data_IF_896904057207
#
_entry.id   IF_896904057207
#
_cell.length_a   1.000
_cell.length_b   1.000
_cell.length_c   1.000
_cell.angle_alpha   90.00
_cell.angle_beta   90.00
_cell.angle_gamma   90.00
#
_symmetry.space_group_name_H-M   'P 1'
#
loop_
_entity.id
_entity.type
_entity.pdbx_description
1 polymer ?
#
# COMPACT_ATOMS: atom_id res chain seq x y z
N UNK A 1 -2.59 24.99 11.59
CA UNK A 1 -3.70 25.00 10.77
C UNK A 1 -4.29 23.65 9.76
N UNK A 2 -5.16 23.52 9.78
CA UNK A 2 -6.02 22.40 10.05
C UNK A 2 -6.54 21.89 8.31
N UNK A 3 -5.70 21.23 7.50
CA UNK A 3 -5.82 20.78 6.23
C UNK A 3 -7.71 21.15 5.47
N UNK A 4 -7.76 21.66 4.57
CA UNK A 4 -9.07 21.77 4.42
C UNK A 4 -10.09 21.02 3.38
N UNK A 5 -9.13 20.58 2.83
CA UNK A 5 -9.10 19.55 1.82
C UNK A 5 -8.20 18.10 1.34
N UNK A 6 -8.97 17.02 1.23
CA UNK A 6 -8.02 16.16 0.69
C UNK A 6 -6.68 16.72 -0.35
N UNK A 7 -5.78 16.93 0.17
CA UNK A 7 -4.02 17.15 -0.10
C UNK A 7 -3.34 15.78 -0.44
N UNK A 8 -2.80 15.98 -1.90
CA UNK A 8 -2.68 14.80 -2.04
C UNK A 8 -0.46 14.71 -2.47
N UNK A 9 0.42 14.41 -1.89
CA UNK A 9 1.24 14.52 -1.85
C UNK A 9 2.29 13.11 -2.72
N UNK A 10 3.11 13.83 -3.90
CA UNK A 10 3.43 12.75 -4.93
C UNK A 10 5.07 12.79 -4.29
N UNK A 11 5.73 11.20 -4.52
CA UNK A 11 7.36 11.34 -4.14
C UNK A 11 7.37 10.24 -5.03
N UNK A 12 8.87 9.93 -5.53
CA UNK A 12 9.22 8.90 -6.50
C UNK A 12 9.05 7.96 -5.33
N UNK A 13 9.06 7.78 -4.06
CA UNK A 13 8.38 6.60 -3.10
C UNK A 13 7.14 5.72 -2.93
N UNK A 14 6.36 7.19 -3.27
CA UNK A 14 5.09 7.28 -2.29
C UNK A 14 4.01 8.27 -2.53
N UNK A 15 2.73 7.96 -2.47
CA UNK A 15 1.78 8.79 -2.92
C UNK A 15 0.90 9.05 -1.13
N UNK A 16 1.55 9.98 -1.02
CA UNK A 16 0.56 10.19 0.69
C UNK A 16 -0.87 10.89 0.55
N UNK A 17 -1.90 10.97 0.85
CA UNK A 17 -2.73 11.28 0.97
C UNK A 17 -3.27 12.05 2.49
N UNK A 18 -3.23 13.41 2.51
CA UNK A 18 -3.37 13.85 3.76
C UNK A 18 -4.62 14.30 3.51
N UNK A 19 -5.68 13.92 4.66
CA UNK A 19 -6.86 14.30 4.72
C UNK A 19 -7.27 14.86 5.54
N UNK A 20 -8.20 15.80 5.31
CA UNK A 20 -8.54 17.51 6.32
C UNK A 20 -8.74 16.63 7.78
N UNK A 21 -8.65 17.14 8.86
CA UNK A 21 -8.92 17.03 10.39
C UNK A 21 -10.25 17.19 10.94
N UNK A 22 -10.95 17.64 9.88
CA UNK A 22 -12.71 18.37 10.08
C UNK A 22 -13.06 16.41 10.10
N UNK A 23 -12.60 15.21 9.33
CA UNK A 23 -13.03 13.76 9.69
C UNK A 23 -12.67 13.80 11.23
N UNK A 24 -12.31 14.04 12.05
CA UNK A 24 -11.84 13.87 13.36
C UNK A 24 -12.64 14.80 14.45
N UNK A 25 -13.04 16.10 13.80
CA UNK A 25 -13.97 16.56 15.08
C UNK A 25 -15.16 17.30 14.17
N UNK A 26 -16.32 16.55 15.25
CA UNK A 26 -17.53 16.66 14.68
C UNK A 26 -18.36 18.30 14.68
N UNK A 27 -17.93 19.11 13.79
CA UNK A 27 -18.09 20.50 13.85
C UNK A 27 -19.72 20.90 12.31
N UNK A 28 -20.40 20.48 12.80
CA UNK A 28 -21.28 21.73 11.91
C UNK A 28 -22.12 21.03 10.33
N UNK A 29 -21.40 19.85 9.78
CA UNK A 29 -22.25 19.41 8.64
C UNK A 29 -21.84 18.22 8.41
N UNK A 30 -21.74 16.80 9.30
CA UNK A 30 -21.51 15.68 9.51
C UNK A 30 -22.12 14.87 8.71
N UNK A 31 -23.45 14.71 7.83
CA UNK A 31 -23.86 14.39 6.22
C UNK A 31 -22.92 14.32 5.43
N UNK A 32 -22.50 15.84 5.24
CA UNK A 32 -22.16 16.34 3.90
C UNK A 32 -20.34 15.71 4.02
N UNK A 33 -19.83 15.67 5.09
CA UNK A 33 -18.64 15.56 5.21
C UNK A 33 -18.32 14.01 5.55
N UNK A 34 -19.13 12.86 6.00
CA UNK A 34 -19.78 11.60 5.74
C UNK A 34 -19.25 11.07 4.41
N UNK A 35 -20.62 11.62 3.13
CA UNK A 35 -20.63 11.46 2.42
C UNK A 35 -19.68 11.91 1.36
N UNK A 36 -18.63 12.87 1.43
CA UNK A 36 -17.65 13.35 1.15
C UNK A 36 -16.45 12.31 0.93
N UNK A 37 -16.01 12.11 2.91
CA UNK A 37 -15.42 10.95 3.35
C UNK A 37 -15.66 9.53 2.50
N UNK A 38 -16.55 8.99 2.23
CA UNK A 38 -17.14 7.72 1.55
C UNK A 38 -16.83 7.83 0.10
N UNK A 39 -16.96 8.97 -0.70
CA UNK A 39 -16.93 9.07 -2.12
C UNK A 39 -15.20 8.92 -2.47
N UNK A 40 -14.62 9.89 -1.24
CA UNK A 40 -13.19 9.72 -1.65
C UNK A 40 -12.61 7.97 -1.15
N UNK A 41 -13.45 7.28 -0.01
CA UNK A 41 -12.67 5.53 -0.23
C UNK A 41 -12.90 5.33 -1.22
N UNK A 42 -14.40 4.94 -1.94
CA UNK A 42 -15.39 4.82 -3.08
C UNK A 42 -14.21 4.69 -4.23
N UNK A 43 -13.22 6.10 -3.95
CA UNK A 43 -12.58 6.59 -5.69
C UNK A 43 -11.12 5.21 -5.43
N UNK A 44 -10.57 5.39 -3.84
CA UNK A 44 -9.55 4.90 -3.71
C UNK A 44 -9.71 3.06 -4.26
N UNK A 45 -11.01 2.68 -3.44
CA UNK A 45 -11.50 1.48 -4.21
C UNK A 45 -11.63 1.20 -5.36
N UNK A 46 -11.76 2.18 -6.45
CA UNK A 46 -12.42 2.22 -7.39
C UNK A 46 -11.19 1.57 -8.27
N UNK A 47 -9.98 2.34 -8.16
CA UNK A 47 -8.59 2.79 -9.14
C UNK A 47 -7.45 1.82 -8.30
N UNK A 48 -7.97 1.05 -7.31
CA UNK A 48 -6.73 0.16 -6.87
C UNK A 48 -7.41 -0.88 -6.10
N UNK A 49 -8.16 -1.41 -7.04
CA UNK A 49 -9.17 -2.39 -6.19
C UNK A 49 -8.55 -3.80 -5.05
N UNK A 50 -7.20 -3.96 -5.02
CA UNK A 50 -6.45 -4.91 -4.60
C UNK A 50 -6.32 -4.45 -3.05
N UNK A 51 -5.55 -3.44 -3.37
CA UNK A 51 -4.74 -2.72 -2.37
C UNK A 51 -5.11 -1.39 -2.46
N UNK A 52 -6.36 -0.80 -1.79
CA UNK A 52 -6.91 0.78 -1.89
C UNK A 52 -5.47 1.66 -0.93
N UNK A 53 -5.26 0.97 -0.03
CA UNK A 53 -4.30 1.63 0.93
C UNK A 53 -3.22 0.73 1.48
N UNK A 54 -2.04 0.75 1.47
CA UNK A 54 -0.70 0.49 2.13
C UNK A 54 -0.69 0.59 3.31
N UNK A 55 -1.17 1.34 4.16
CA UNK A 55 -1.04 1.30 5.29
C UNK A 55 -1.47 3.15 5.60
N UNK A 56 -1.89 3.31 6.93
CA UNK A 56 -2.69 4.64 7.58
C UNK A 56 -1.79 5.10 8.98
N UNK A 57 -1.31 6.55 8.78
CA UNK A 57 -0.84 7.32 9.84
C UNK A 57 -1.64 7.85 10.63
N UNK A 58 -1.52 8.14 11.88
CA UNK A 58 -2.28 8.72 13.42
C UNK A 58 -1.44 9.60 13.54
N UNK A 59 -1.45 11.07 13.14
CA UNK A 59 -0.96 11.96 13.45
C UNK A 59 -1.46 12.61 14.95
N UNK A 60 -0.93 12.24 16.32
CA UNK A 60 -1.67 13.00 17.49
C UNK A 60 -0.39 13.79 18.00
N UNK A 61 -0.76 15.16 17.87
CA UNK A 61 -0.36 16.15 18.78
C UNK A 61 0.14 15.80 20.05
N UNK A 62 1.38 15.61 20.52
CA UNK A 62 2.06 15.08 21.94
C UNK A 62 1.56 16.53 22.69
N UNK A 63 1.63 17.63 22.90
CA UNK A 63 0.96 18.52 23.53
C UNK A 63 -0.28 18.46 23.75
N UNK A 64 -0.96 18.03 22.62
CA UNK A 64 -2.54 17.91 23.06
C UNK A 64 -3.21 16.91 23.74
N UNK A 65 -2.22 15.85 23.58
CA UNK A 65 -2.51 15.34 24.40
C UNK A 65 -2.13 14.77 25.81
N UNK A 66 -1.65 15.89 26.47
CA UNK A 66 -0.91 16.13 27.59
C UNK A 66 -2.32 17.49 28.16
N UNK A 67 -2.57 17.81 27.53
CA UNK A 67 -3.15 18.95 28.22
C UNK A 67 -4.42 18.55 27.83
N UNK A 68 -4.95 17.43 27.63
CA UNK A 68 -6.26 16.80 27.52
C UNK A 68 -7.06 16.72 29.06
N UNK A 69 -7.75 16.78 29.50
CA UNK A 69 -8.52 15.84 30.43
C UNK A 69 -8.90 14.12 30.19
N UNK A 70 -8.55 13.66 30.82
CA UNK A 70 -8.86 11.93 30.57
C UNK A 70 -10.06 11.56 30.24
N UNK A 71 -11.25 12.16 30.05
CA UNK A 71 -12.26 12.20 29.35
C UNK A 71 -12.04 12.65 27.96
N UNK A 72 -11.18 13.77 27.70
CA UNK A 72 -11.33 14.13 26.25
C UNK A 72 -10.10 13.05 25.31
N UNK A 73 -9.28 12.98 26.24
CA UNK A 73 -8.50 11.41 25.55
C UNK A 73 -9.38 10.13 25.51
N UNK A 74 -10.24 9.79 26.42
CA UNK A 74 -10.53 8.86 25.97
C UNK A 74 -11.28 9.02 24.63
N UNK A 75 -12.48 9.82 24.58
CA UNK A 75 -13.27 10.51 23.51
C UNK A 75 -12.33 10.56 22.45
N UNK A 76 -11.01 11.16 21.70
CA UNK A 76 -10.26 10.99 21.33
C UNK A 76 -9.94 10.13 20.41
N UNK A 77 -9.42 9.08 21.70
CA UNK A 77 -8.91 7.56 21.52
C UNK A 77 -10.31 6.92 20.76
N UNK A 78 -11.44 6.60 21.11
CA UNK A 78 -12.88 6.31 20.33
C UNK A 78 -12.90 6.70 19.13
N UNK A 79 -13.09 7.99 19.04
CA UNK A 79 -12.91 8.69 17.60
C UNK A 79 -12.11 7.80 16.83
N UNK A 80 -10.85 8.02 16.96
CA UNK A 80 -9.48 7.40 16.22
C UNK A 80 -9.61 5.98 15.62
N UNK A 81 -10.22 5.34 17.23
CA UNK A 81 -10.53 4.39 16.71
C UNK A 81 -11.73 3.70 15.73
N UNK A 82 -12.73 4.75 16.19
CA UNK A 82 -13.84 4.66 14.97
C UNK A 82 -13.87 4.55 13.22
N UNK A 83 -12.62 5.43 13.25
CA UNK A 83 -12.11 6.27 11.88
C UNK A 83 -11.50 4.54 11.52
N UNK A 84 -10.55 3.93 12.17
CA UNK A 84 -9.60 2.69 11.79
C UNK A 84 -10.82 1.98 11.21
N UNK A 85 -11.87 1.55 11.98
CA UNK A 85 -12.38 0.36 11.98
C UNK A 85 -13.82 0.86 10.49
N UNK A 86 -13.65 1.98 10.59
CA UNK A 86 -14.50 2.59 9.16
C UNK A 86 -13.48 2.26 7.87
N UNK A 87 -12.38 2.67 8.11
CA UNK A 87 -11.40 2.16 6.84
C UNK A 87 -11.48 0.65 6.60
N UNK A 88 -11.02 -0.05 7.61
CA UNK A 88 -11.23 -1.73 7.38
C UNK A 88 -12.34 -2.14 6.84
N UNK A 89 -13.59 -1.63 7.25
CA UNK A 89 -14.78 -2.48 6.81
C UNK A 89 -15.03 -1.76 5.60
N UNK A 90 -14.44 -0.01 5.25
CA UNK A 90 -14.65 -0.02 3.69
C UNK A 90 -14.28 -0.80 2.54
N UNK A 91 -12.46 -0.99 3.13
CA UNK A 91 -11.67 -1.31 2.10
C UNK A 91 -11.54 -3.00 1.60
N UNK A 92 -12.09 -3.53 2.86
CA UNK A 92 -12.37 -4.82 3.28
C UNK A 92 -10.64 -5.75 3.24
N UNK A 93 -9.98 -4.68 3.81
CA UNK A 93 -8.19 -5.51 4.00
C UNK A 93 -7.92 -5.08 5.38
N UNK A 94 -6.37 -5.96 5.86
CA UNK A 94 -6.21 -5.61 7.05
C UNK A 94 -4.74 -4.64 6.32
N UNK A 95 -4.55 -3.56 7.28
CA UNK A 95 -3.20 -2.99 6.70
C UNK A 95 -2.07 -2.18 7.89
N UNK A 96 -1.10 -2.07 8.10
CA UNK A 96 -0.76 -1.02 8.77
C UNK A 96 -0.65 -0.13 9.24
N UNK A 97 -0.36 -0.18 10.95
CA UNK A 97 -1.31 1.33 11.48
C UNK A 97 0.03 1.76 12.10
N UNK A 98 0.77 2.97 11.44
CA UNK A 98 1.71 3.99 12.52
C UNK A 98 1.07 4.87 12.95
N UNK A 99 1.58 4.94 14.78
CA UNK A 99 1.12 5.94 15.26
C UNK A 99 2.38 6.78 15.07
N UNK A 100 2.41 8.25 15.26
CA UNK A 100 3.34 9.52 14.88
C UNK A 100 2.75 10.64 16.41
N UNK A 101 3.62 10.69 17.31
CA UNK A 101 3.32 11.82 18.27
C UNK A 101 4.47 12.61 17.96
N UNK A 102 3.76 13.61 17.31
CA UNK A 102 3.91 14.68 16.27
C UNK A 102 4.08 15.83 17.54
N UNK A 103 4.93 16.98 17.06
CA UNK A 103 4.73 17.73 18.03
C UNK A 103 5.87 17.92 18.84
N UNK A 104 6.70 16.51 19.52
CA UNK A 104 7.37 16.54 20.10
C UNK A 104 8.60 17.95 20.57
N UNK A 105 8.68 18.65 19.85
CA UNK A 105 9.57 20.22 20.09
C UNK A 105 8.83 20.85 20.92
N UNK A 106 6.86 20.68 21.30
CA UNK A 106 7.04 21.22 22.43
C UNK A 106 6.60 20.90 23.83
N UNK A 107 7.97 19.66 23.79
CA UNK A 107 8.61 19.19 25.27
C UNK A 107 8.98 20.06 25.77
N UNK A 108 9.41 20.71 27.00
CA UNK A 108 10.13 21.61 27.53
C UNK A 108 11.35 20.96 27.77
N UNK A 109 12.45 21.54 26.79
CA UNK A 109 14.04 20.36 26.66
C UNK A 109 14.40 20.01 25.51
N UNK A 110 13.26 19.73 24.85
CA UNK A 110 13.68 18.70 23.69
C UNK A 110 14.51 19.53 22.63
N UNK A 111 14.16 20.89 22.13
CA UNK A 111 15.22 21.53 21.22
C UNK A 111 16.53 21.70 21.82
N UNK A 112 17.00 21.75 23.08
CA UNK A 112 18.52 22.17 23.76
C UNK A 112 18.78 20.62 24.00
N UNK A 113 18.05 19.41 23.76
CA UNK A 113 18.28 18.27 24.47
C UNK A 113 19.12 17.35 23.13
N UNK A 114 18.21 17.68 22.06
CA UNK A 114 18.83 17.50 20.48
C UNK A 114 19.33 18.38 19.75
N UNK A 115 19.83 19.63 20.40
CA UNK A 115 20.61 20.56 19.46
C UNK A 115 22.01 19.97 19.11
N UNK A 116 22.75 18.92 19.33
CA UNK A 116 23.66 18.61 18.98
C UNK A 116 23.97 17.88 17.69
N UNK A 117 22.67 16.80 17.50
CA UNK A 117 22.32 16.43 16.30
C UNK A 117 22.50 17.55 14.97
N UNK A 118 22.95 16.59 14.16
CA UNK A 118 23.22 16.81 12.35
C UNK A 118 22.35 16.95 12.00
N UNK A 119 22.26 17.21 10.36
CA UNK A 119 21.50 16.78 9.35
C UNK A 119 20.84 15.02 9.48
N UNK A 120 22.25 14.55 9.46
CA UNK A 120 21.76 12.83 9.24
C UNK A 120 21.39 12.35 10.23
N UNK A 121 21.72 12.63 11.71
CA UNK A 121 21.38 12.18 12.80
C UNK A 121 19.71 12.87 13.43
N UNK A 122 19.44 14.15 12.97
CA UNK A 122 17.80 14.48 13.03
C UNK A 122 16.67 13.48 12.41
N UNK A 123 17.56 13.63 11.21
CA UNK A 123 16.66 12.41 10.18
C UNK A 123 16.66 11.02 10.30
N UNK A 124 17.32 10.29 11.13
CA UNK A 124 17.08 9.03 12.20
C UNK A 124 15.96 8.97 12.26
N UNK A 125 15.53 7.57 13.06
CA UNK A 125 14.14 7.75 13.72
C UNK A 125 14.00 7.11 15.09
N UNK A 126 13.01 7.56 15.25
CA UNK A 126 13.11 7.56 17.22
C UNK A 126 11.83 7.41 17.38
N UNK A 127 11.52 6.30 17.92
CA UNK A 127 9.97 5.36 18.29
C UNK A 127 10.67 4.01 18.59
N UNK A 128 9.54 3.00 18.43
CA UNK A 128 9.72 1.70 18.50
C UNK A 128 8.43 1.09 17.38
N UNK A 129 9.34 0.08 16.38
CA UNK A 129 8.77 -0.76 15.32
C UNK A 129 8.09 -2.13 16.08
N UNK A 130 7.34 -2.77 15.89
CA UNK A 130 6.38 -3.44 17.06
C UNK A 130 7.03 -4.88 16.05
N UNK A 131 6.86 -6.02 16.85
CA UNK A 131 6.73 -7.53 16.10
C UNK A 131 4.96 -7.12 15.49
N UNK A 132 5.32 -8.09 14.53
CA UNK A 132 4.15 -8.53 13.29
C UNK A 132 3.25 -8.97 14.48
N UNK A 133 1.83 -8.40 14.42
CA UNK A 133 0.65 -8.86 15.63
C UNK A 133 0.45 -10.64 15.26
N UNK A 134 0.59 -11.32 16.20
CA UNK A 134 0.50 -12.63 16.81
C UNK A 134 -1.16 -12.83 17.08
N UNK A 135 -2.20 -13.58 16.29
CA UNK A 135 -3.63 -13.28 16.26
C UNK A 135 -3.68 -14.78 17.50
N UNK A 136 -3.24 -15.31 18.27
CA UNK A 136 -3.53 -15.88 19.35
C UNK A 136 -3.16 -15.41 20.45
N UNK A 137 -2.14 -13.98 20.56
CA UNK A 137 -2.52 -13.08 21.69
C UNK A 137 -3.68 -12.53 21.73
N UNK A 138 -4.20 -12.40 23.04
CA UNK A 138 -5.38 -12.14 23.55
C UNK A 138 -5.24 -10.47 23.58
N UNK A 139 -3.99 -9.94 24.21
CA UNK A 139 -3.59 -8.37 24.37
C UNK A 139 -3.09 -7.52 23.41
N UNK A 140 -2.22 -8.54 22.59
CA UNK A 140 -2.02 -8.22 21.56
C UNK A 140 -0.86 -7.27 21.66
N UNK A 141 -0.02 -6.98 20.45
CA UNK A 141 0.94 -6.29 20.73
C UNK A 141 1.61 -4.68 20.90
N UNK A 142 0.28 -4.06 21.53
CA UNK A 142 0.14 -2.68 22.15
C UNK A 142 0.52 -2.51 23.40
N UNK A 143 1.03 -3.99 24.32
CA UNK A 143 1.46 -4.65 25.54
C UNK A 143 2.88 -4.56 25.74
N UNK A 144 3.40 -4.01 25.03
CA UNK A 144 4.73 -4.10 24.49
C UNK A 144 5.15 -2.27 24.63
N UNK A 145 4.57 -1.45 24.18
CA UNK A 145 4.91 -0.05 24.05
C UNK A 145 5.44 0.15 25.40
N UNK A 146 5.00 -0.26 26.27
CA UNK A 146 5.26 0.60 27.94
C UNK A 146 6.80 0.08 27.64
N UNK A 147 7.44 -1.08 27.50
CA UNK A 147 8.44 -1.94 27.79
C UNK A 147 9.45 -0.69 26.47
N UNK A 148 9.16 -0.82 25.26
CA UNK A 148 9.89 0.14 24.78
C UNK A 148 9.91 1.28 24.40
N UNK A 149 9.08 1.95 25.08
CA UNK A 149 9.17 3.52 25.82
C UNK A 149 10.28 3.44 26.73
N UNK A 150 10.37 2.94 28.05
CA UNK A 150 11.05 2.71 28.56
C UNK A 150 13.01 2.55 28.57
N UNK A 151 12.60 1.88 27.01
CA UNK A 151 14.26 1.81 26.66
C UNK A 151 14.56 2.93 25.85
N UNK A 152 13.62 3.55 25.51
CA UNK A 152 13.44 5.15 24.90
C UNK A 152 14.19 5.80 25.58
N UNK A 153 13.58 6.10 26.99
CA UNK A 153 13.80 6.92 28.23
C UNK A 153 15.53 6.65 28.81
N UNK A 154 15.48 4.93 28.66
CA UNK A 154 16.77 4.94 28.98
C UNK A 154 18.27 5.33 28.24
N UNK A 155 17.95 5.43 27.01
CA UNK A 155 18.65 6.32 25.95
C UNK A 155 18.88 7.62 25.83
N UNK A 156 17.44 7.77 26.36
CA UNK A 156 18.05 9.61 26.75
C UNK A 156 18.91 9.88 27.70
N UNK A 157 18.40 9.23 29.20
CA UNK A 157 19.45 9.05 30.09
C UNK A 157 20.86 8.73 30.14
N UNK A 158 21.44 7.70 29.26
CA UNK A 158 22.37 7.52 28.95
C UNK A 158 22.97 8.47 27.76
N UNK A 159 22.24 9.22 27.50
CA UNK A 159 23.04 10.81 26.94
C UNK A 159 23.08 11.90 27.75
N UNK A 160 22.88 11.87 28.72
CA UNK A 160 22.06 13.01 29.48
C UNK A 160 23.87 13.51 29.88
N UNK A 161 24.53 12.48 30.65
CA UNK A 161 26.17 13.04 31.57
C UNK A 161 26.94 13.85 30.11
N UNK A 162 26.82 13.24 28.76
CA UNK A 162 28.07 14.07 27.73
C UNK A 162 27.10 15.03 27.25
N UNK A 163 25.91 15.65 27.23
CA UNK A 163 24.86 16.87 26.90
C UNK A 163 24.83 17.73 28.16
N UNK A 164 25.20 17.31 29.38
CA UNK A 164 25.40 18.32 30.58
C UNK A 164 26.97 19.15 30.47
N UNK A 165 27.41 17.95 30.06
CA UNK A 165 29.36 18.79 29.70
C UNK A 165 29.27 19.29 28.60
N UNK A 166 28.82 19.15 27.68
CA UNK A 166 28.97 20.34 26.71
C UNK A 166 27.84 21.35 26.69
N UNK A 167 26.97 21.04 27.55
CA UNK A 167 26.13 22.73 27.41
C UNK A 167 27.07 23.90 28.29
N UNK A 168 27.13 24.87 27.81
CA UNK A 168 27.56 25.93 29.09
C UNK A 168 26.56 26.51 29.70
N UNK A 169 25.98 26.96 29.02
CA UNK A 169 24.31 27.97 29.64
C UNK A 169 23.72 27.10 30.26
N UNK A 170 24.08 27.72 31.62
CA UNK A 170 23.36 27.09 33.09
C UNK A 170 21.40 27.36 32.56
N UNK A 171 20.52 27.73 32.15
CA UNK A 171 19.32 27.76 31.83
C UNK A 171 19.40 26.68 30.64
N UNK A 172 20.18 26.22 29.67
CA UNK A 172 19.89 25.22 28.85
C UNK A 172 20.11 23.69 29.34
N UNK A 173 21.23 24.09 30.12
CA UNK A 173 21.62 22.78 31.28
C UNK A 173 20.51 22.31 32.39
N UNK A 174 19.78 23.35 32.82
CA UNK A 174 18.45 22.68 33.20
C UNK A 174 17.52 22.18 32.21
N UNK A 175 17.44 22.86 31.25
CA UNK A 175 16.14 21.99 30.07
C UNK A 175 16.38 20.81 29.86
N UNK A 176 18.50 20.45 29.26
CA UNK A 176 18.89 19.52 28.92
C UNK A 176 18.25 18.38 29.97
N UNK A 177 19.00 18.70 31.80
CA UNK A 177 18.57 17.52 32.61
C UNK A 177 17.06 17.57 32.75
N UNK A 178 16.16 17.94 32.67
CA UNK A 178 14.69 17.36 32.96
C UNK A 178 13.86 16.89 31.73
N UNK A 179 14.59 17.18 30.70
CA UNK A 179 14.15 16.45 29.75
C UNK A 179 13.87 15.49 29.63
N UNK A 180 14.55 14.27 30.20
CA UNK A 180 14.14 13.04 30.18
C UNK A 180 13.31 12.18 30.95
N UNK A 181 12.80 12.79 32.13
CA UNK A 181 12.06 13.33 33.15
C UNK A 181 10.64 13.35 32.70
N UNK A 182 10.48 14.35 31.71
CA UNK A 182 9.51 15.75 31.27
C UNK A 182 8.96 14.50 30.05
N UNK A 183 9.72 13.74 29.43
CA UNK A 183 9.38 12.79 28.20
C UNK A 183 8.93 11.24 29.18
N UNK A 184 9.81 10.74 30.32
CA UNK A 184 9.27 9.57 31.26
C UNK A 184 7.45 10.12 31.33
N UNK A 185 7.22 11.06 31.77
CA UNK A 185 6.10 11.51 32.78
C UNK A 185 4.78 11.10 31.16
N UNK A 186 5.07 11.24 29.64
CA UNK A 186 4.45 10.85 29.05
C UNK A 186 3.83 9.68 28.94
N UNK A 187 4.94 8.62 29.09
CA UNK A 187 4.47 7.22 29.46
C UNK A 187 3.45 6.55 29.62
N UNK A 188 2.56 6.79 30.77
CA UNK A 188 1.37 6.06 30.99
C UNK A 188 0.36 7.21 30.41
N UNK A 189 0.43 8.24 29.64
CA UNK A 189 -0.51 9.09 29.03
C UNK A 189 -0.43 7.90 27.74
N UNK A 190 0.51 8.08 27.01
CA UNK A 190 0.91 7.75 25.79
C UNK A 190 0.32 6.04 25.85
N UNK A 191 0.34 5.30 26.90
CA UNK A 191 0.23 3.64 26.58
C UNK A 191 -1.05 3.27 26.82
N UNK A 192 -1.83 4.29 27.83
CA UNK A 192 -4.21 4.37 28.07
C UNK A 192 -4.38 4.77 26.67
N UNK A 193 -3.71 5.78 26.04
CA UNK A 193 -4.42 6.19 24.99
C UNK A 193 -4.54 5.17 24.01
N UNK A 194 -3.02 4.69 23.42
CA UNK A 194 -2.65 3.44 22.67
C UNK A 194 -3.68 2.24 23.00
N UNK A 195 -3.59 1.91 24.31
CA UNK A 195 -4.27 1.11 24.34
C UNK A 195 -5.82 0.73 24.26
N UNK A 196 -6.77 2.00 24.40
CA UNK A 196 -8.04 2.25 24.54
C UNK A 196 -8.28 2.17 23.04
N UNK A 197 -6.98 2.78 21.80
CA UNK A 197 -7.11 2.77 20.40
C UNK A 197 -7.10 0.89 19.94
N UNK A 198 -5.99 0.56 20.71
CA UNK A 198 -5.38 -0.88 19.66
C UNK A 198 -5.92 -2.15 20.36
N UNK A 199 -5.98 -2.11 21.92
CA UNK A 199 -6.40 -3.21 22.49
C UNK A 199 -7.39 -4.37 21.99
N UNK A 200 -6.79 -5.49 21.44
CA UNK A 200 -8.11 -6.55 20.67
C UNK A 200 -9.45 -6.33 21.18
N UNK A 201 -10.72 -6.15 20.54
CA UNK A 201 -11.95 -6.28 20.41
C UNK A 201 -12.68 -7.38 20.28
N UNK A 202 -13.01 -8.59 20.64
CA UNK A 202 -14.00 -9.44 20.40
C UNK A 202 -14.96 -9.18 19.05
N UNK A 203 -15.36 -8.55 19.04
CA UNK A 203 -16.53 -7.26 18.18
C UNK A 203 -16.16 -7.08 17.16
N UNK A 204 -14.62 -6.50 16.90
CA UNK A 204 -14.14 -5.79 15.84
C UNK A 204 -13.22 -6.16 15.73
N UNK A 205 -12.68 -6.14 14.10
CA UNK A 205 -11.23 -6.12 13.41
C UNK A 205 -10.11 -5.51 14.29
N UNK A 206 -9.08 -6.99 14.43
CA UNK A 206 -8.19 -6.73 14.53
C UNK A 206 -7.12 -5.91 14.21
N UNK A 207 -7.02 -4.69 14.63
CA UNK A 207 -6.18 -3.64 13.96
C UNK A 207 -4.73 -4.34 14.14
N UNK A 208 -3.85 -3.89 12.71
CA UNK A 208 -2.15 -3.98 13.01
C UNK A 208 -1.49 -2.92 13.38
N UNK A 209 -1.66 -2.48 14.41
CA UNK A 209 -0.26 -1.42 15.34
C UNK A 209 0.96 -1.82 14.65
N UNK A 210 1.67 -1.27 14.14
CA UNK A 210 2.80 -1.07 13.37
C UNK A 210 4.00 -0.70 14.09
N UNK A 211 3.92 0.31 14.43
CA UNK A 211 4.71 1.09 14.77
C UNK A 211 4.37 2.78 15.91
N UNK A 212 5.28 3.13 16.61
CA UNK A 212 4.93 4.25 17.41
C UNK A 212 5.96 5.25 17.23
N UNK A 213 6.48 6.27 16.65
CA UNK A 213 7.42 6.83 16.42
C UNK A 213 6.90 8.19 17.04
N UNK A 214 7.82 9.10 17.76
CA UNK A 214 8.43 10.57 17.91
C UNK A 214 8.85 11.60 16.67
N UNK A 215 8.09 12.57 16.31
CA UNK A 215 8.27 13.38 14.73
C UNK A 215 7.99 14.72 15.79
N UNK A 216 8.77 15.55 15.03
CA UNK A 216 8.78 17.06 14.77
C UNK A 216 8.94 17.88 13.68
N UNK A 217 7.61 17.93 12.96
CA UNK A 217 7.95 19.24 11.42
C UNK A 217 8.38 20.16 11.72
N UNK A 218 8.74 20.72 10.71
CA UNK A 218 9.14 22.17 10.40
C UNK A 218 8.18 23.27 10.57
N UNK A 219 8.35 24.15 12.28
CA UNK A 219 7.39 25.18 12.22
C UNK A 219 7.96 26.42 10.50
N UNK A 220 6.72 26.06 9.54
CA UNK A 220 7.12 26.65 9.03
C UNK A 220 6.34 28.02 9.84
N UNK A 221 6.95 29.64 9.34
CA UNK A 221 6.23 30.28 10.27
C UNK A 221 5.15 30.58 11.20
N UNK A 222 4.92 30.91 12.14
CA UNK A 222 3.49 31.17 12.85
C UNK A 222 2.46 32.33 11.53
N UNK A 223 1.50 32.07 11.67
CA UNK A 223 0.90 33.26 10.85
C UNK A 223 0.98 34.69 11.40
N UNK A 224 1.72 34.62 12.67
CA UNK A 224 2.30 36.58 13.45
C UNK A 224 3.67 36.33 12.53
N UNK A 225 4.17 35.55 12.22
CA UNK A 225 5.62 35.55 12.40
C UNK A 225 5.65 35.94 9.92
N UNK A 226 4.60 35.35 9.42
CA UNK A 226 4.51 35.87 8.04
C UNK A 226 3.79 37.27 8.17
N UNK A 227 2.90 37.43 9.03
CA UNK A 227 2.37 39.34 9.35
C UNK A 227 3.23 40.15 9.65
N UNK A 228 4.32 40.04 10.64
CA UNK A 228 4.82 40.49 11.42
C UNK A 228 6.22 41.09 9.92
N UNK A 229 6.72 39.47 9.03
CA UNK A 229 7.43 39.79 7.96
C UNK A 229 6.92 41.19 6.88
N UNK A 230 5.80 40.81 6.41
CA UNK A 230 5.16 41.46 5.71
C UNK A 230 4.85 42.86 6.15
N UNK A 231 4.93 43.46 7.65
CA UNK A 231 4.54 44.79 8.08
C UNK A 231 5.72 44.87 8.11
N UNK A 232 6.86 44.55 8.80
CA UNK A 232 8.25 44.99 8.82
C UNK A 232 8.67 45.50 7.30
N UNK A 233 8.48 45.02 6.37
CA UNK A 233 8.99 45.59 4.86
C UNK A 233 8.07 46.44 4.22
N UNK A 234 6.45 46.81 4.66
CA UNK A 234 6.11 47.46 4.58
C UNK A 234 6.29 49.20 4.89
N UNK A 235 6.91 49.20 6.44
CA UNK A 235 7.00 50.17 7.12
C UNK A 235 8.41 50.30 7.49
N UNK A 236 9.09 50.10 6.80
CA UNK A 236 10.84 50.76 6.63
C UNK A 236 11.61 49.95 7.69
N UNK A 237 10.80 49.36 8.93
CA UNK A 237 11.15 49.15 10.38
C UNK A 237 12.92 48.35 10.11
N UNK A 238 13.89 49.02 10.94
CA UNK A 238 15.54 47.93 10.54
C UNK A 238 15.65 47.09 11.65
N UNK A 239 15.92 45.95 10.91
CA UNK A 239 15.72 44.80 11.59
C UNK A 239 16.97 44.34 12.52
N UNK A 240 17.03 44.89 13.43
CA UNK A 240 17.85 45.27 14.85
C UNK A 240 17.45 45.32 15.95
N UNK A 241 16.65 43.79 16.53
CA UNK A 241 16.37 43.96 18.12
C UNK A 241 15.39 42.55 18.39
N UNK A 242 15.08 42.11 17.44
CA UNK A 242 13.85 40.56 17.15
C UNK A 242 15.24 39.52 17.27
N UNK A 243 15.31 38.87 18.37
CA UNK A 243 16.24 37.83 18.17
C UNK A 243 15.64 37.01 16.99
N UNK A 244 16.36 37.47 15.97
CA UNK A 244 15.82 36.67 14.32
C UNK A 244 16.16 34.65 14.67
N UNK A 245 15.33 34.04 15.34
CA UNK A 245 14.43 32.73 14.65
C UNK A 245 14.34 32.29 13.41
N UNK A 246 15.62 32.46 12.83
CA UNK A 246 15.73 32.31 11.31
C UNK A 246 16.35 31.00 11.53
N UNK A 247 15.55 30.38 12.08
CA UNK A 247 15.41 28.82 11.84
C UNK A 247 14.91 28.61 10.45
N UNK A 248 15.78 28.15 9.82
CA UNK A 248 15.42 27.18 8.68
C UNK A 248 14.86 25.44 9.41
N UNK A 249 13.18 25.80 8.87
CA UNK A 249 12.21 24.80 9.69
C UNK A 249 13.24 23.24 10.75
N UNK A 250 13.74 22.98 11.58
CA UNK A 250 14.55 22.08 11.51
C UNK A 250 13.55 20.83 11.83
N UNK A 251 13.33 19.95 10.78
CA UNK A 251 12.92 18.52 10.98
C UNK A 251 13.35 17.82 12.34
N UNK A 252 12.69 16.64 12.91
CA UNK A 252 13.34 15.95 13.43
C UNK A 252 12.55 14.57 13.54
N UNK A 253 13.37 13.58 13.29
CA UNK A 253 12.84 12.16 13.43
C UNK A 253 11.82 11.70 12.14
N UNK A 254 12.05 12.63 10.97
CA UNK A 254 10.53 12.01 9.97
C UNK A 254 11.64 11.94 9.43
N UNK A 255 12.52 11.82 8.24
CA UNK A 255 13.30 11.26 7.09
C UNK A 255 13.15 9.84 7.22
N UNK A 256 13.94 9.23 7.62
CA UNK A 256 14.60 7.97 7.72
C UNK A 256 13.19 7.14 8.07
N UNK A 257 12.31 7.41 9.28
CA UNK A 257 11.17 6.82 9.76
C UNK A 257 10.43 6.31 8.57
N UNK A 258 10.37 7.55 7.69
CA UNK A 258 9.05 7.47 6.08
C UNK A 258 9.77 6.33 5.10
N UNK A 259 11.07 6.92 5.14
CA UNK A 259 11.75 6.27 4.02
C UNK A 259 12.37 4.67 3.84
N UNK A 260 13.25 4.58 5.41
CA UNK A 260 13.45 3.45 5.70
C UNK A 260 12.61 2.16 6.66
N UNK A 261 11.60 2.53 6.89
CA UNK A 261 10.66 1.88 7.94
C UNK A 261 9.58 2.10 7.23
N UNK A 262 8.38 3.05 7.12
CA UNK A 262 6.97 2.88 6.50
C UNK A 262 6.77 2.21 5.17
N UNK A 263 7.84 3.67 3.98
CA UNK A 263 7.91 2.49 2.64
C UNK A 263 7.86 1.81 2.14
N UNK A 264 9.22 0.70 2.69
CA UNK A 264 9.53 -0.78 2.68
C UNK A 264 8.24 -1.61 2.69
N UNK A 265 7.52 -1.30 4.36
CA UNK A 265 6.45 -2.21 4.54
C UNK A 265 5.34 -1.81 3.96
N UNK A 266 5.08 -1.24 2.55
CA UNK A 266 4.12 -0.95 1.72
C UNK A 266 3.59 -2.37 1.87
N UNK A 267 3.95 -3.17 1.31
CA UNK A 267 3.36 -5.16 1.08
C UNK A 267 2.73 -5.44 2.21
N UNK A 268 3.07 -5.05 3.30
CA UNK A 268 2.19 -5.70 4.95
C UNK A 268 0.98 -5.65 4.37
N UNK A 269 0.71 -4.59 3.54
CA UNK A 269 -0.80 -4.70 3.92
C UNK A 269 -1.29 -5.77 2.92
N UNK A 270 -2.58 -6.62 3.73
CA UNK A 270 -3.63 -7.33 2.78
C UNK A 270 -3.94 -6.73 1.31
N UNK A 271 -4.17 -7.96 0.83
CA UNK A 271 -4.98 -7.64 -0.76
C UNK A 271 -6.48 -8.20 -0.14
N UNK A 272 -7.66 -7.65 -0.72
CA UNK A 272 -8.90 -7.69 -0.71
C UNK A 272 -9.44 -9.23 -1.48
N UNK A 273 -9.73 -10.20 -0.16
CA UNK A 273 -9.88 -11.51 -0.62
C UNK A 273 -10.72 -11.62 -1.38
N UNK A 274 -12.00 -11.10 -1.41
CA UNK A 274 -13.10 -10.83 -2.49
C UNK A 274 -12.56 -11.40 -4.28
N UNK A 275 -11.69 -10.08 -4.30
CA UNK A 275 -11.15 -9.44 -5.62
C UNK A 275 -10.11 -10.57 -5.72
N UNK A 276 -9.16 -10.70 -4.95
CA UNK A 276 -8.30 -12.59 -5.27
C UNK A 276 -8.96 -13.45 -5.92
N UNK A 277 -9.86 -14.09 -4.95
CA UNK A 277 -10.68 -15.19 -5.21
C UNK A 277 -11.27 -15.05 -7.01
N UNK A 278 -12.23 -14.09 -6.89
CA UNK A 278 -12.58 -13.69 -8.15
C UNK A 278 -11.58 -13.67 -9.38
N UNK A 279 -10.38 -13.39 -9.05
CA UNK A 279 -9.17 -13.40 -10.17
C UNK A 279 -8.65 -14.33 -10.23
N UNK A 280 -8.67 -15.09 -9.26
CA UNK A 280 -8.35 -16.89 -9.10
C UNK A 280 -8.80 -17.51 -10.20
N UNK A 281 -10.50 -17.05 -9.80
CA UNK A 281 -11.61 -18.15 -10.82
C UNK A 281 -11.75 -17.91 -12.21
N UNK A 282 -10.97 -16.35 -12.51
CA UNK A 282 -10.97 -16.15 -13.94
C UNK A 282 -9.63 -16.75 -14.72
N UNK A 283 -8.90 -16.91 -13.42
CA UNK A 283 -7.34 -17.23 -14.49
C UNK A 283 -7.68 -19.20 -14.56
N UNK A 284 -7.93 -19.47 -13.38
CA UNK A 284 -8.63 -21.38 -13.43
C UNK A 284 -9.54 -21.51 -14.68
N UNK A 285 -10.99 -20.46 -14.64
CA UNK A 285 -11.74 -20.70 -16.47
C UNK A 285 -11.13 -20.42 -17.52
N UNK A 286 -10.04 -19.10 -17.66
CA UNK A 286 -8.97 -19.20 -18.92
C UNK A 286 -8.17 -20.50 -18.91
N UNK A 287 -7.59 -20.65 -17.98
CA UNK A 287 -6.59 -22.37 -17.85
C UNK A 287 -7.74 -23.34 -18.67
N UNK A 288 -8.70 -23.55 -18.27
CA UNK A 288 -9.95 -24.95 -18.20
C UNK A 288 -9.98 -24.67 -19.93
N UNK A 289 -10.68 -23.39 -20.47
CA UNK A 289 -10.66 -23.08 -21.87
C UNK A 289 -9.70 -23.22 -22.72
N UNK A 290 -8.18 -22.58 -22.24
CA UNK A 290 -7.20 -22.93 -23.20
C UNK A 290 -7.00 -24.48 -23.03
N UNK A 291 -6.99 -25.54 -22.07
CA UNK A 291 -7.17 -26.67 -21.91
C UNK A 291 -7.92 -27.50 -23.24
N UNK A 292 -8.90 -26.89 -23.16
CA UNK A 292 -10.25 -27.35 -23.82
C UNK A 292 -10.05 -27.08 -25.55
N UNK A 293 -9.55 -26.23 -25.45
CA UNK A 293 -9.09 -25.80 -26.86
C UNK A 293 -8.30 -26.38 -27.67
N UNK A 294 -7.48 -26.71 -26.64
CA UNK A 294 -5.85 -27.71 -27.10
C UNK A 294 -6.71 -28.89 -27.35
N UNK A 295 -7.42 -29.32 -26.79
CA UNK A 295 -8.17 -31.03 -26.74
C UNK A 295 -8.53 -31.19 -27.98
N UNK A 296 -9.73 -30.06 -28.38
CA UNK A 296 -10.51 -29.93 -29.61
C UNK A 296 -9.31 -29.55 -30.79
N UNK A 297 -8.40 -28.75 -30.46
CA UNK A 297 -7.32 -29.04 -31.29
C UNK A 297 -6.88 -30.11 -31.97
N UNK A 298 -6.58 -30.96 -30.97
CA UNK A 298 -5.55 -32.12 -31.05
C UNK A 298 -6.62 -33.02 -31.64
N UNK A 299 -7.73 -33.62 -31.20
CA UNK A 299 -8.75 -34.36 -31.88
C UNK A 299 -8.75 -33.82 -33.22
N UNK A 300 -9.07 -32.68 -33.35
CA UNK A 300 -9.76 -32.75 -34.94
C UNK A 300 -8.46 -32.94 -35.71
N UNK A 301 -7.26 -32.56 -35.36
CA UNK A 301 -5.83 -32.66 -36.33
C UNK A 301 -5.91 -34.59 -35.90
N UNK A 302 -5.91 -35.21 -35.23
CA UNK A 302 -5.71 -36.74 -35.06
C UNK A 302 -6.63 -37.22 -36.16
N UNK A 303 -7.92 -36.87 -36.16
CA UNK A 303 -9.28 -37.05 -36.91
C UNK A 303 -9.14 -36.94 -38.68
N UNK A 304 -8.51 -35.61 -38.50
CA UNK A 304 -8.14 -35.10 -39.72
C UNK A 304 -6.95 -36.16 -40.50
N UNK A 305 -5.55 -36.07 -39.83
CA UNK A 305 -4.84 -37.03 -40.02
C UNK A 305 -5.21 -38.27 -39.99
N UNK A 306 -6.10 -39.14 -39.70
CA UNK A 306 -6.57 -40.62 -40.14
C UNK A 306 -7.49 -40.47 -40.95
N UNK A 307 -8.23 -39.67 -41.64
CA UNK A 307 -9.03 -39.33 -42.40
C UNK A 307 -8.18 -39.23 -43.70
N UNK A 308 -7.60 -38.21 -43.94
CA UNK A 308 -6.13 -37.57 -44.86
C UNK A 308 -5.57 -39.76 -45.42
N UNK A 309 -4.87 -40.18 -44.07
CA UNK A 309 -4.11 -41.26 -44.10
C UNK A 309 -5.39 -42.44 -45.01
N UNK A 310 -6.58 -42.42 -44.22
CA UNK A 310 -7.76 -43.57 -45.66
C UNK A 310 -7.45 -43.20 -46.55
N UNK A 311 -7.70 -42.03 -46.97
CA UNK A 311 -7.76 -41.33 -48.50
C UNK A 311 -6.54 -41.17 -49.38
N UNK A 312 -5.67 -41.18 -49.13
CA UNK A 312 -4.31 -41.46 -49.66
C UNK A 312 -4.13 -43.10 -50.00
N UNK A 313 -4.60 -43.85 -49.28
CA UNK A 313 -4.70 -45.37 -49.23
C UNK A 313 -5.85 -45.43 -50.15
N UNK A 314 -6.65 -45.20 -50.24
CA UNK A 314 -7.62 -45.13 -51.08
C UNK A 314 -7.45 -45.03 -52.43
N UNK A 315 -6.67 -43.78 -52.59
CA UNK A 315 -6.37 -43.33 -53.89
C UNK A 315 -4.93 -44.21 -54.48
N UNK A 316 -3.78 -44.69 -53.82
CA UNK A 316 -2.84 -45.21 -54.16
C UNK A 316 -3.88 -46.78 -54.86
N UNK A 317 -4.53 -47.19 -53.83
CA UNK A 317 -5.41 -48.86 -54.50
C UNK A 317 -5.79 -48.57 -56.32
N UNK A 318 -6.27 -47.38 -56.09
CA UNK A 318 -7.14 -46.92 -57.45
C UNK A 318 -5.99 -47.13 -58.62
N UNK A 319 -4.98 -45.78 -57.99
CA UNK A 319 -3.83 -45.69 -59.29
C UNK A 319 -2.81 -47.19 -59.59
N UNK A 320 -2.94 -47.98 -58.43
CA UNK A 320 -2.50 -49.95 -58.85
C UNK A 320 -3.29 -49.90 -59.84
N UNK A 321 -4.82 -49.99 -59.72
CA UNK A 321 -5.87 -50.29 -60.78
C UNK A 321 -5.60 -49.72 -62.03
N UNK A 322 -5.31 -48.58 -62.17
CA UNK A 322 -5.39 -47.82 -63.26
C UNK A 322 -4.05 -47.95 -63.94
N UNK A 323 -2.81 -48.11 -63.34
CA UNK A 323 -1.41 -48.44 -63.72
C UNK A 323 -1.49 -49.90 -64.03
N UNK A 324 -1.86 -50.70 -63.76
CA UNK A 324 -2.70 -52.09 -65.05
C UNK A 324 -3.13 -51.88 -66.02
N UNK A 325 -4.64 -51.21 -65.53
CA UNK A 325 -5.28 -51.17 -67.19
C UNK A 325 -4.53 -50.27 -68.12
N UNK A 326 -3.52 -49.34 -68.05
CA UNK A 326 -2.65 -48.46 -69.08
C UNK A 326 -1.51 -49.44 -69.36
N UNK A 327 -1.11 -50.81 -68.31
CA UNK A 327 -0.51 -51.64 -69.23
C UNK A 327 -0.51 -52.84 -69.88
N UNK A 328 -1.99 -52.99 -69.77
CA UNK A 328 -2.62 -54.10 -70.58
C UNK A 328 -2.99 -53.71 -71.77
N UNK A 329 -3.14 -51.65 -71.80
CA UNK A 329 -3.28 -51.32 -73.39
C UNK A 329 -2.17 -51.29 -74.22
N UNK A 330 -2.17 -51.75 -75.18
CA UNK A 330 -1.22 -51.74 -76.46
C UNK A 330 -1.34 -50.46 -77.09
N UNK A 331 0.12 -50.08 -77.40
CA UNK A 331 0.26 -48.68 -78.10
C UNK A 331 -0.28 -48.41 -79.18
N UNK A 332 -0.50 -49.58 -79.56
CA UNK A 332 -1.03 -49.57 -81.46
C UNK A 332 -2.68 -49.91 -81.41
N UNK A 333 -3.41 -50.19 -80.42
CA UNK A 333 -4.65 -50.01 -80.30
C UNK A 333 -5.19 -48.67 -80.61
N UNK A 334 -6.30 -49.27 -81.69
CA UNK A 334 -7.16 -47.78 -82.82
C UNK A 334 -8.51 -47.67 -81.85
N UNK A 335 -9.06 -49.04 -81.35
CA UNK A 335 -10.49 -48.49 -80.87
C UNK A 335 -10.28 -47.91 -79.49
N UNK A 336 -11.35 -46.59 -79.85
CA UNK A 336 -11.60 -45.89 -78.28
C UNK A 336 -12.21 -47.03 -77.09
N UNK A 337 -13.14 -47.37 -77.52
CA UNK A 337 -13.75 -48.80 -76.56
C UNK A 337 -13.15 -49.09 -76.06
N UNK A 338 -11.68 -49.72 -76.57
CA UNK A 338 -10.46 -49.99 -75.11
C UNK A 338 -10.37 -49.47 -74.20
N UNK A 339 -10.52 -48.31 -74.44
CA UNK A 339 -9.77 -47.09 -73.49
C UNK A 339 -10.76 -47.16 -72.62
N UNK A 340 -11.90 -47.41 -72.61
CA UNK A 340 -13.12 -47.52 -71.62
C UNK A 340 -12.97 -47.69 -70.03
N UNK A 341 -12.55 -48.59 -69.54
CA UNK A 341 -11.96 -49.25 -68.44
C UNK A 341 -11.20 -48.68 -67.81
N UNK A 342 -10.23 -48.32 -68.67
CA UNK A 342 -9.00 -47.48 -67.96
C UNK A 342 -9.70 -46.07 -67.62
N UNK A 343 -10.64 -45.37 -68.70
CA UNK A 343 -10.93 -44.43 -68.33
C UNK A 343 -12.17 -44.78 -66.70
N UNK A 344 -12.62 -45.44 -67.09
CA UNK A 344 -13.57 -45.76 -65.83
C UNK A 344 -13.08 -45.50 -64.77
N UNK A 345 -12.37 -46.36 -64.66
CA UNK A 345 -11.02 -46.74 -63.18
C UNK A 345 -10.34 -45.54 -62.97
N UNK A 346 -9.98 -44.73 -63.94
CA UNK A 346 -9.36 -43.06 -63.67
C UNK A 346 -10.43 -42.20 -63.40
N UNK A 347 -11.91 -41.87 -63.33
CA UNK A 347 -12.93 -41.55 -63.17
C UNK A 347 -13.11 -42.19 -61.76
N UNK A 348 -13.10 -42.96 -61.27
CA UNK A 348 -12.77 -43.76 -60.08
C UNK A 348 -12.58 -43.54 -58.28
N UNK A 349 -11.19 -42.50 -58.97
CA UNK A 349 -9.93 -42.65 -58.27
C UNK A 349 -10.56 -41.59 -57.28
N UNK A 350 -10.83 -41.37 -55.87
CA UNK A 350 -11.28 -40.28 -54.98
C UNK A 350 -10.49 -39.07 -55.29
N UNK A 351 -11.69 -38.41 -54.85
CA UNK A 351 -11.27 -36.99 -55.42
C UNK A 351 -11.66 -36.88 -57.28
N UNK A 352 -11.75 -37.81 -57.83
CA UNK A 352 -11.68 -37.58 -59.14
C UNK A 352 -13.22 -37.10 -59.99
N UNK A 353 -13.61 -37.26 -60.59
CA UNK A 353 -14.94 -36.70 -61.60
C UNK A 353 -16.09 -37.60 -60.99
N UNK A 354 -16.19 -38.80 -60.70
CA UNK A 354 -17.13 -39.02 -60.08
C UNK A 354 -17.41 -38.05 -58.13
N UNK A 355 -16.68 -37.80 -57.80
CA UNK A 355 -16.64 -36.87 -56.41
C UNK A 355 -16.81 -35.42 -56.69
N UNK A 356 -16.96 -35.03 -58.00
CA UNK A 356 -17.18 -33.48 -58.54
C UNK A 356 -18.70 -32.88 -58.19
N UNK A 357 -19.54 -34.35 -58.70
CA UNK A 357 -21.01 -33.89 -58.56
C UNK A 357 -22.00 -34.65 -57.16
N UNK A 358 -20.92 -35.18 -56.21
CA UNK A 358 -21.77 -35.68 -54.61
C UNK A 358 -21.37 -34.70 -53.73
#
# INVERSE_FOLDING_TARGET
GGTRNCDWWFTDEAVMLDTAGRYTTQDSHEEVDRAAWRGFLDLLKKHRRRRPINGAFIAISLSDLIQQSEEERATQALAVKQRIQELHEHFGIRFPIYVLFTKTDLIAGFIEFFNDLGQEERAQVWGMTLPMDDPTDPEGVVEHFSAEFELLEKRLNDRLVERLQDERDPQRRDLIYTFPQQFGSLRQVADRFLKEVFRPNRYEERVLLRGVYFTSGTQEGTPIDRLMSSLASTFGLNRQTLSTFSGKGRSYFITRLLRDVIFPEAEIAGANLKVERWRAWIQRGAYAAALLITVIAAALWVTSYARNEMYVQAVEKQRLVVEKEIAALSPDQSDPAAALPLLNAARAIPGGYDDRDA
#
